data_IF_509387223376
#
_entry.id   IF_509387223376
#
_cell.length_a   1.000
_cell.length_b   1.000
_cell.length_c   1.000
_cell.angle_alpha   90.00
_cell.angle_beta   90.00
_cell.angle_gamma   90.00
#
_symmetry.space_group_name_H-M   'P 1'
#
loop_
_entity.id
_entity.type
_entity.pdbx_description
1 polymer ?
#
# COMPACT_ATOMS: atom_id res chain seq x y z
N UNK A 1 58.28 -71.31 -31.35
CA UNK A 1 57.10 -69.99 -31.81
C UNK A 1 56.20 -69.82 -31.82
N UNK A 2 55.85 -69.26 -30.95
CA UNK A 2 54.63 -68.65 -30.16
C UNK A 2 54.54 -67.25 -30.49
N UNK A 3 53.90 -66.74 -31.84
CA UNK A 3 53.43 -65.10 -31.44
C UNK A 3 52.15 -64.97 -30.88
N UNK A 4 52.33 -64.22 -29.93
CA UNK A 4 50.95 -63.83 -29.15
C UNK A 4 50.02 -62.53 -30.71
N UNK A 5 48.59 -63.15 -30.11
CA UNK A 5 47.62 -62.41 -31.72
C UNK A 5 47.52 -60.69 -30.28
N UNK A 6 47.41 -59.96 -30.60
CA UNK A 6 47.10 -58.77 -30.47
C UNK A 6 45.56 -58.53 -30.78
N UNK A 7 44.69 -58.45 -30.14
CA UNK A 7 43.23 -58.38 -30.35
C UNK A 7 42.76 -57.34 -29.16
N UNK A 8 43.27 -55.87 -29.47
CA UNK A 8 42.57 -54.71 -28.70
C UNK A 8 41.54 -54.02 -30.00
N UNK A 9 40.59 -54.30 -30.09
CA UNK A 9 39.51 -53.40 -31.15
C UNK A 9 38.42 -53.45 -30.32
N UNK A 10 38.31 -52.63 -29.52
CA UNK A 10 36.92 -52.28 -28.81
C UNK A 10 36.70 -51.21 -29.41
N UNK A 11 34.97 -51.48 -29.92
CA UNK A 11 34.47 -50.72 -30.75
C UNK A 11 34.38 -49.16 -30.01
N UNK A 12 34.09 -47.74 -30.23
CA UNK A 12 34.19 -46.26 -29.95
C UNK A 12 33.05 -46.71 -29.41
N UNK A 13 32.82 -46.42 -28.14
CA UNK A 13 31.43 -46.14 -27.16
C UNK A 13 30.98 -45.25 -28.21
N UNK A 14 30.11 -45.01 -29.24
CA UNK A 14 28.87 -44.09 -29.80
C UNK A 14 28.35 -43.67 -28.32
N UNK A 15 28.31 -42.35 -27.97
CA UNK A 15 27.72 -41.25 -27.54
C UNK A 15 26.66 -41.09 -28.74
N UNK A 16 25.11 -41.83 -27.52
CA UNK A 16 24.18 -41.19 -29.04
C UNK A 16 23.74 -40.02 -29.02
N UNK A 17 23.18 -39.63 -30.03
CA UNK A 17 23.43 -38.00 -30.48
C UNK A 17 21.99 -37.55 -29.55
N UNK A 18 21.24 -38.67 -29.62
CA UNK A 18 19.82 -37.94 -28.63
C UNK A 18 20.29 -37.66 -26.99
N UNK A 19 21.60 -38.23 -26.70
CA UNK A 19 21.66 -37.63 -24.99
C UNK A 19 22.04 -35.98 -25.01
N UNK A 20 22.94 -35.64 -25.88
CA UNK A 20 23.79 -34.15 -26.37
C UNK A 20 22.52 -33.21 -26.39
N UNK A 21 21.23 -33.78 -27.39
CA UNK A 21 20.21 -32.62 -27.71
C UNK A 21 19.72 -32.93 -26.13
N UNK A 22 19.18 -33.71 -25.46
CA UNK A 22 18.39 -33.91 -23.94
C UNK A 22 18.97 -32.48 -23.23
N UNK A 23 19.94 -32.73 -22.81
CA UNK A 23 21.13 -31.98 -22.32
C UNK A 23 21.03 -30.27 -22.69
N UNK A 24 21.21 -30.07 -24.03
CA UNK A 24 21.34 -28.56 -24.60
C UNK A 24 19.99 -28.51 -24.21
N UNK A 25 18.48 -28.99 -24.40
CA UNK A 25 16.98 -28.77 -24.22
C UNK A 25 17.42 -28.22 -22.82
N UNK A 26 17.85 -29.07 -21.86
CA UNK A 26 17.91 -29.15 -20.12
C UNK A 26 18.93 -27.75 -19.81
N UNK A 27 19.42 -27.54 -20.54
CA UNK A 27 20.42 -26.29 -20.37
C UNK A 27 19.73 -25.27 -20.79
N UNK A 28 18.83 -25.01 -22.13
CA UNK A 28 18.12 -23.71 -22.43
C UNK A 28 16.96 -23.83 -21.37
N UNK A 29 16.02 -24.76 -20.64
CA UNK A 29 15.32 -24.45 -19.90
C UNK A 29 15.79 -23.72 -18.57
N UNK A 30 16.83 -24.48 -18.49
CA UNK A 30 17.39 -23.55 -17.19
C UNK A 30 18.14 -22.40 -17.23
N UNK A 31 18.44 -21.88 -18.34
CA UNK A 31 19.29 -20.39 -18.98
C UNK A 31 17.94 -19.38 -18.45
N UNK A 32 16.55 -20.14 -19.39
CA UNK A 32 15.38 -19.51 -19.51
C UNK A 32 14.46 -19.37 -18.06
N UNK A 33 14.65 -20.14 -17.44
CA UNK A 33 14.41 -20.19 -15.75
C UNK A 33 15.19 -19.22 -14.96
N UNK A 34 15.91 -18.93 -14.92
CA UNK A 34 17.31 -18.01 -14.48
C UNK A 34 16.87 -16.75 -14.72
N UNK A 35 16.83 -16.56 -15.96
CA UNK A 35 15.98 -15.21 -16.70
C UNK A 35 14.70 -14.89 -16.44
N UNK A 36 13.76 -15.47 -16.17
CA UNK A 36 12.41 -15.61 -15.66
C UNK A 36 12.65 -15.28 -14.03
N UNK A 37 13.34 -15.99 -13.48
CA UNK A 37 13.27 -15.25 -11.93
C UNK A 37 14.33 -14.25 -11.76
N UNK A 38 15.19 -13.82 -12.55
CA UNK A 38 16.17 -12.77 -12.43
C UNK A 38 15.47 -11.38 -12.80
N UNK A 39 14.50 -11.36 -13.72
CA UNK A 39 13.93 -10.89 -14.68
C UNK A 39 12.93 -10.03 -13.63
N UNK A 40 11.61 -11.39 -13.55
CA UNK A 40 10.62 -11.14 -11.93
C UNK A 40 10.90 -10.70 -10.93
N UNK A 41 12.57 -10.88 -10.55
CA UNK A 41 13.11 -10.67 -8.77
C UNK A 41 13.74 -8.79 -9.01
N UNK A 42 14.08 -8.83 -10.32
CA UNK A 42 14.64 -7.41 -10.72
C UNK A 42 12.98 -6.46 -10.80
N UNK A 43 11.86 -6.84 -11.30
CA UNK A 43 10.99 -6.56 -11.69
C UNK A 43 10.19 -5.81 -9.99
N UNK A 44 10.11 -6.75 -9.09
CA UNK A 44 9.47 -6.79 -7.79
C UNK A 44 10.92 -5.74 -7.03
N UNK A 45 11.85 -5.47 -6.71
CA UNK A 45 13.24 -5.03 -6.26
C UNK A 45 13.80 -4.19 -6.65
N UNK A 46 13.75 -3.58 -8.34
CA UNK A 46 14.22 -2.72 -8.30
C UNK A 46 13.54 -1.58 -8.18
N UNK A 47 14.74 -0.36 -8.22
CA UNK A 47 14.81 1.11 -7.31
C UNK A 47 13.46 1.29 -8.07
N UNK A 48 12.16 1.88 -6.97
CA UNK A 48 11.52 2.45 -7.70
C UNK A 48 12.06 3.90 -7.39
N UNK A 49 11.89 4.59 -9.05
CA UNK A 49 12.25 6.13 -8.58
C UNK A 49 11.42 6.78 -7.68
N UNK A 50 12.60 7.03 -6.72
CA UNK A 50 11.95 7.72 -5.43
C UNK A 50 11.01 8.36 -5.74
N UNK A 51 9.84 8.74 -5.09
CA UNK A 51 8.92 9.28 -4.88
C UNK A 51 9.45 10.66 -4.34
N UNK A 52 9.61 12.33 -4.63
CA UNK A 52 10.37 13.25 -3.97
C UNK A 52 9.72 13.45 -2.66
N UNK A 53 10.49 13.25 -1.50
CA UNK A 53 9.75 13.68 -0.14
C UNK A 53 8.79 14.99 -0.51
N UNK A 54 7.35 14.61 0.40
CA UNK A 54 6.81 15.71 0.68
C UNK A 54 7.25 17.02 1.08
N UNK A 55 7.81 17.72 0.67
CA UNK A 55 8.22 18.86 0.91
C UNK A 55 6.61 19.76 1.61
N UNK A 56 7.02 19.84 2.68
CA UNK A 56 5.93 20.51 4.11
C UNK A 56 5.99 22.35 3.35
N UNK A 57 5.09 22.78 2.56
CA UNK A 57 5.15 24.34 2.59
C UNK A 57 4.53 24.89 3.98
N UNK A 58 4.85 26.24 3.90
CA UNK A 58 4.41 26.90 4.95
C UNK A 58 2.63 27.10 5.16
N UNK A 59 2.34 27.13 3.76
CA UNK A 59 0.82 26.99 3.32
C UNK A 59 -0.21 25.76 3.92
N UNK A 60 0.72 24.73 4.38
CA UNK A 60 -0.02 23.61 4.65
C UNK A 60 0.15 24.03 6.44
N UNK A 61 0.81 24.57 6.78
CA UNK A 61 -0.04 24.95 8.26
C UNK A 61 -0.98 25.94 8.27
N UNK A 62 -1.05 26.78 6.96
CA UNK A 62 -2.15 28.15 7.28
C UNK A 62 -3.24 27.15 6.94
N UNK A 63 -3.14 25.91 5.89
CA UNK A 63 -4.61 25.10 6.06
C UNK A 63 -4.75 24.40 7.16
N UNK A 64 -3.78 23.48 8.01
CA UNK A 64 -4.04 23.15 9.17
C UNK A 64 -5.09 24.09 10.26
N UNK A 65 -4.67 25.18 10.36
CA UNK A 65 -4.70 25.60 11.38
C UNK A 65 -6.60 26.53 10.70
N UNK A 66 -6.37 26.83 10.02
CA UNK A 66 -8.14 27.04 8.99
C UNK A 66 -8.79 26.02 9.57
N UNK A 67 -8.49 24.58 9.67
CA UNK A 67 -9.33 23.57 9.63
C UNK A 67 -9.91 23.37 11.01
N UNK A 68 -8.30 23.11 11.80
CA UNK A 68 -8.84 23.40 13.70
C UNK A 68 -9.66 25.24 13.75
N UNK A 69 -9.81 25.95 13.48
CA UNK A 69 -10.82 27.45 13.70
C UNK A 69 -12.05 26.36 13.03
N UNK A 70 -12.17 25.77 12.18
CA UNK A 70 -13.40 25.64 11.35
C UNK A 70 -14.12 24.58 12.60
N UNK A 71 -13.59 23.12 12.55
CA UNK A 71 -13.92 22.49 13.81
C UNK A 71 -14.24 22.92 14.51
N UNK A 72 -12.87 24.17 15.72
CA UNK A 72 -13.43 24.43 16.94
C UNK A 72 -15.08 25.15 16.82
N UNK A 73 -15.17 25.63 16.00
CA UNK A 73 -16.20 26.50 15.90
C UNK A 73 -17.84 25.80 15.99
N UNK A 74 -17.81 24.80 15.15
CA UNK A 74 -18.64 23.74 15.29
C UNK A 74 -18.55 23.08 16.30
N UNK A 75 -17.95 22.61 17.25
CA UNK A 75 -17.49 22.33 18.28
C UNK A 75 -18.34 22.90 19.35
N UNK A 76 -17.59 24.45 19.48
CA UNK A 76 -18.73 25.38 20.39
C UNK A 76 -19.72 25.41 19.63
N UNK A 77 -20.19 25.49 18.56
CA UNK A 77 -21.52 26.01 18.39
C UNK A 77 -22.60 24.52 18.97
N UNK A 78 -22.34 23.14 18.88
CA UNK A 78 -23.14 22.13 18.87
C UNK A 78 -22.80 21.76 20.16
N UNK A 79 -22.02 22.56 21.36
CA UNK A 79 -22.64 22.44 22.89
C UNK A 79 -24.17 23.34 23.07
N UNK A 80 -24.65 23.16 22.03
CA UNK A 80 -25.72 24.27 22.58
C UNK A 80 -27.15 23.61 22.22
N UNK A 81 -26.21 22.17 21.51
CA UNK A 81 -27.68 21.52 20.83
C UNK A 81 -27.41 19.98 20.47
N UNK A 82 -27.67 19.26 21.60
CA UNK A 82 -27.33 17.88 21.86
C UNK A 82 -27.11 16.85 20.34
N UNK A 83 -27.92 16.92 19.39
CA UNK A 83 -27.87 15.99 18.13
C UNK A 83 -27.53 16.54 17.25
N UNK A 84 -26.72 17.99 17.15
CA UNK A 84 -26.55 18.75 15.44
C UNK A 84 -25.11 17.53 15.01
N UNK A 85 -25.49 17.62 13.69
CA UNK A 85 -24.53 17.06 12.66
C UNK A 85 -23.45 18.48 12.05
N UNK A 86 -22.38 18.01 13.14
CA UNK A 86 -21.27 18.84 11.89
C UNK A 86 -21.03 18.07 10.40
N UNK A 87 -20.96 18.96 9.48
CA UNK A 87 -20.14 18.95 7.81
C UNK A 87 -19.32 19.68 7.92
N UNK A 88 -18.08 18.94 7.17
CA UNK A 88 -16.74 19.15 6.74
C UNK A 88 -16.46 18.84 5.56
N UNK A 89 -16.29 19.78 4.59
CA UNK A 89 -16.07 19.87 3.40
C UNK A 89 -14.40 19.87 2.64
N UNK A 90 -13.85 19.08 2.52
CA UNK A 90 -12.23 18.96 2.21
C UNK A 90 -12.05 18.79 1.02
N UNK A 91 -10.86 19.71 0.53
CA UNK A 91 -10.58 19.95 -0.91
C UNK A 91 -9.52 18.68 -1.12
N UNK A 92 -9.37 18.41 -2.28
CA UNK A 92 -8.19 17.74 -2.83
C UNK A 92 -6.76 18.08 -2.11
N UNK A 93 -6.52 19.38 -1.92
CA UNK A 93 -5.36 20.21 -2.02
C UNK A 93 -5.50 20.12 -0.03
N UNK A 94 -6.23 20.93 0.43
CA UNK A 94 -6.62 20.67 2.14
C UNK A 94 -6.31 18.97 2.77
N UNK A 95 -6.85 18.07 1.95
CA UNK A 95 -5.93 17.06 2.15
C UNK A 95 -4.87 16.20 1.81
N UNK A 96 -4.34 16.71 1.05
CA UNK A 96 -3.20 16.88 0.61
C UNK A 96 -1.94 17.31 1.61
N UNK A 97 -2.58 18.45 1.93
CA UNK A 97 -1.81 19.60 2.79
C UNK A 97 -1.73 18.64 4.37
N UNK A 98 -2.58 18.16 5.43
CA UNK A 98 -2.98 17.49 6.10
C UNK A 98 -2.08 16.03 6.09
N UNK A 99 -2.18 15.48 5.00
CA UNK A 99 -0.61 13.83 4.66
C UNK A 99 0.30 14.56 4.18
N UNK A 100 1.17 15.79 3.53
CA UNK A 100 2.52 16.10 3.68
C UNK A 100 2.93 16.49 5.55
N UNK A 101 2.22 16.87 6.01
CA UNK A 101 2.06 17.39 7.50
C UNK A 101 2.49 16.33 8.72
N UNK A 102 1.30 15.05 8.43
CA UNK A 102 1.53 13.72 8.87
C UNK A 102 2.47 12.95 8.69
N UNK A 103 3.22 12.71 6.94
CA UNK A 103 4.66 12.77 6.40
C UNK A 103 5.70 12.41 7.34
N UNK A 104 5.89 14.09 8.21
CA UNK A 104 7.46 14.77 8.94
C UNK A 104 6.63 14.39 10.21
N UNK A 105 6.10 13.48 10.77
CA UNK A 105 6.05 13.13 11.90
C UNK A 105 6.53 11.98 12.21
N UNK A 106 7.86 11.78 12.99
CA UNK A 106 8.37 10.56 13.36
C UNK A 106 7.39 9.88 13.35
N UNK A 107 7.39 8.35 12.82
CA UNK A 107 6.43 6.74 12.79
C UNK A 107 6.46 6.80 14.57
N UNK A 108 5.26 7.13 15.51
CA UNK A 108 4.73 6.06 16.41
C UNK A 108 5.72 4.99 16.43
N UNK A 109 5.71 4.06 17.54
CA UNK A 109 6.30 2.75 17.27
C UNK A 109 5.05 1.82 16.88
N UNK A 110 5.17 1.62 15.62
CA UNK A 110 4.22 0.86 15.15
C UNK A 110 5.12 -0.53 15.26
N UNK A 111 4.96 -1.71 15.16
CA UNK A 111 4.94 -2.87 15.32
C UNK A 111 5.76 -3.56 13.64
N UNK A 112 5.07 -2.55 12.70
CA UNK A 112 5.53 -2.68 11.01
C UNK A 112 6.68 -1.92 10.66
N UNK A 113 7.93 -2.24 10.25
CA UNK A 113 8.64 -1.47 9.98
C UNK A 113 8.71 -0.27 8.88
N UNK A 114 7.16 0.11 8.73
CA UNK A 114 6.79 1.54 8.29
C UNK A 114 8.02 2.43 8.57
N UNK A 115 8.94 2.31 6.92
CA UNK A 115 9.89 3.65 7.19
C UNK A 115 9.46 4.97 6.90
N UNK A 116 8.50 5.08 5.72
CA UNK A 116 7.60 6.25 5.37
C UNK A 116 6.56 5.58 4.24
N UNK A 117 5.00 6.32 4.90
CA UNK A 117 4.41 6.21 3.57
C UNK A 117 4.06 7.24 3.22
N UNK A 118 3.64 7.17 1.80
CA UNK A 118 2.82 8.92 0.97
C UNK A 118 1.75 8.41 0.88
N UNK A 119 1.12 8.97 0.97
CA UNK A 119 -0.43 9.25 1.23
C UNK A 119 -0.47 10.87 -0.21
N UNK A 120 -1.63 10.32 -1.02
CA UNK A 120 -2.14 11.55 -1.60
C UNK A 120 -3.86 11.13 -2.04
N UNK A 121 -4.51 12.86 -1.98
CA UNK A 121 -5.75 11.89 -2.39
C UNK A 121 -5.90 13.25 -3.96
N UNK A 122 -6.95 12.31 -5.06
CA UNK A 122 -6.94 13.13 -5.80
C UNK A 122 -8.10 13.90 -6.15
N UNK A 123 -8.28 14.00 -7.63
CA UNK A 123 -9.85 14.98 -7.69
C UNK A 123 -10.90 14.22 -8.18
N UNK A 124 -10.53 12.76 -8.37
CA UNK A 124 -11.80 11.79 -8.46
C UNK A 124 -12.06 11.21 -7.26
N UNK A 125 -11.71 11.41 -6.30
CA UNK A 125 -11.99 11.51 -4.82
C UNK A 125 -11.09 9.80 -4.39
N UNK A 126 -9.80 9.40 -5.18
CA UNK A 126 -9.20 8.58 -4.85
C UNK A 126 -8.07 8.89 -3.87
N UNK A 127 -7.93 8.16 -2.89
CA UNK A 127 -6.75 8.02 -2.04
C UNK A 127 -5.81 6.96 -2.93
N UNK A 128 -4.76 7.23 -2.63
CA UNK A 128 -3.45 6.36 -3.17
C UNK A 128 -2.48 6.71 -2.19
N UNK A 129 -1.87 5.91 -2.15
CA UNK A 129 -0.97 5.45 -0.74
C UNK A 129 0.29 4.57 -1.51
N UNK A 130 1.59 5.05 -1.24
CA UNK A 130 2.91 4.54 -1.51
C UNK A 130 3.66 4.09 -0.01
N UNK A 131 3.60 2.72 0.34
CA UNK A 131 4.19 2.06 1.49
C UNK A 131 5.53 1.47 1.23
N UNK A 132 6.57 1.47 1.80
CA UNK A 132 7.54 0.86 1.92
C UNK A 132 7.55 -0.26 2.87
N UNK A 133 7.84 -1.66 2.65
CA UNK A 133 7.93 -2.63 3.50
C UNK A 133 9.17 -3.23 3.06
N UNK A 134 9.54 -3.05 4.59
CA UNK A 134 11.53 -3.73 4.36
C UNK A 134 11.19 -5.49 4.68
N UNK A 135 12.11 -5.77 3.56
CA UNK A 135 11.91 -7.46 4.09
C UNK A 135 13.28 -7.99 4.54
N UNK A 136 12.93 -9.35 4.93
CA UNK A 136 14.36 -9.70 5.31
C UNK A 136 15.24 -9.98 4.52
N UNK A 137 14.79 -9.85 3.40
CA UNK A 137 16.05 -10.42 1.89
C UNK A 137 17.02 -8.95 1.41
N UNK A 138 17.70 -8.71 2.86
CA UNK A 138 18.53 -7.46 2.70
C UNK A 138 19.49 -7.84 2.00
N UNK A 139 19.58 -8.65 1.24
CA UNK A 139 20.72 -9.01 0.25
C UNK A 139 20.30 -8.71 -0.92
N UNK A 140 18.93 -8.67 -1.86
CA UNK A 140 18.49 -8.59 -2.66
C UNK A 140 17.94 -7.20 -3.08
N UNK A 141 18.10 -6.43 -3.41
CA UNK A 141 18.21 -5.42 -4.29
C UNK A 141 18.37 -3.90 -2.83
N UNK A 142 18.85 -4.30 -1.64
CA UNK A 142 18.32 -3.57 -0.60
C UNK A 142 16.70 -3.55 0.56
N UNK A 143 16.47 -4.47 0.23
CA UNK A 143 15.37 -5.69 0.66
C UNK A 143 14.05 -4.90 1.32
N UNK A 144 14.25 -3.27 0.03
CA UNK A 144 12.19 -2.43 0.03
C UNK A 144 11.59 -2.68 -0.78
N UNK A 145 10.49 -3.29 -0.40
CA UNK A 145 8.98 -3.24 -1.22
C UNK A 145 8.41 -2.03 -1.14
N UNK A 146 7.59 -1.41 -2.53
CA UNK A 146 6.62 -0.54 -2.76
C UNK A 146 5.47 -1.28 -2.95
N UNK A 147 4.52 -1.40 -1.74
CA UNK A 147 2.81 -1.30 -2.00
C UNK A 147 2.33 -0.06 -2.58
N UNK A 148 1.84 0.37 -3.46
CA UNK A 148 0.92 0.81 -3.81
C UNK A 148 -0.21 0.75 -4.15
N UNK A 149 -0.93 1.56 -3.16
CA UNK A 149 -2.51 0.87 -3.53
C UNK A 149 -3.50 2.66 -3.53
N UNK A 150 -4.35 2.26 -4.23
CA UNK A 150 -5.18 3.29 -4.42
C UNK A 150 -7.23 2.41 -4.02
N UNK A 151 -7.47 3.96 -3.24
CA UNK A 151 -8.60 2.98 -2.61
C UNK A 151 -9.79 3.95 -2.85
N UNK A 152 -11.02 3.66 -2.70
CA UNK A 152 -11.91 4.74 -2.49
C UNK A 152 -12.44 4.60 -0.73
N UNK A 153 -12.55 5.41 -0.13
CA UNK A 153 -13.15 5.65 1.35
C UNK A 153 -15.06 5.72 1.09
N UNK A 154 -15.89 5.25 1.89
CA UNK A 154 -17.26 5.86 1.39
C UNK A 154 -18.13 5.15 2.67
N UNK A 155 -18.91 5.78 4.00
CA UNK A 155 -19.57 5.31 4.34
C UNK A 155 -20.84 6.16 4.65
N UNK A 156 -22.17 5.44 4.50
CA UNK A 156 -23.61 5.51 4.27
C UNK A 156 -23.78 5.74 5.88
N UNK A 157 -25.11 6.65 6.38
CA UNK A 157 -25.02 6.93 7.99
C UNK A 157 -25.67 4.93 8.39
N UNK A 158 -25.44 4.68 9.31
CA UNK A 158 -25.49 3.32 9.82
C UNK A 158 -25.04 2.15 9.83
N UNK A 159 -24.15 2.60 8.38
CA UNK A 159 -23.09 1.30 8.21
C UNK A 159 -21.90 1.59 8.13
N UNK A 160 -20.83 0.82 8.34
CA UNK A 160 -19.35 0.63 8.69
C UNK A 160 -18.92 2.02 7.51
N UNK A 161 -17.17 2.60 7.82
CA UNK A 161 -16.93 2.44 7.08
C UNK A 161 -15.96 1.73 5.91
N UNK A 162 -16.13 1.78 4.17
CA UNK A 162 -16.04 0.98 3.60
C UNK A 162 -14.82 1.27 2.95
N UNK A 163 -13.90 0.40 2.43
CA UNK A 163 -12.21 0.66 1.85
C UNK A 163 -12.84 -0.03 0.36
N UNK A 164 -12.25 0.59 -0.62
CA UNK A 164 -12.90 0.00 -2.24
C UNK A 164 -11.54 0.29 -2.69
N UNK A 165 -10.64 -1.07 -3.28
CA UNK A 165 -9.78 -1.07 -3.68
C UNK A 165 -9.64 -0.62 -5.18
N UNK A 166 -9.06 0.13 -5.43
CA UNK A 166 -8.85 0.96 -7.22
C UNK A 166 -8.14 0.30 -7.92
N UNK A 167 -7.22 0.14 -7.68
CA UNK A 167 -5.57 -0.58 -8.11
C UNK A 167 -4.64 -1.21 -7.23
N UNK A 168 -4.14 -1.98 -7.04
CA UNK A 168 -2.98 -2.85 -5.87
C UNK A 168 -1.97 -2.99 -7.33
N UNK A 169 -0.93 -2.23 -6.44
CA UNK A 169 0.94 -2.82 -7.70
C UNK A 169 1.31 -3.08 -6.28
N UNK A 170 2.68 -3.91 -6.36
CA UNK A 170 3.64 -4.18 -5.63
C UNK A 170 5.04 -3.88 -6.47
N UNK A 171 5.06 -3.12 -6.17
CA UNK A 171 6.39 -2.37 -6.70
C UNK A 171 6.26 -1.90 -8.06
N UNK A 172 6.40 -2.70 -9.68
CA UNK A 172 5.88 -2.49 -10.99
C UNK A 172 4.80 -3.84 -11.10
N UNK A 173 4.80 -4.80 -10.34
CA UNK A 173 3.48 -5.79 -10.59
C UNK A 173 2.54 -5.60 -10.38
N UNK A 174 1.01 -5.36 -11.12
CA UNK A 174 0.18 -5.46 -10.97
C UNK A 174 -0.51 -6.63 -9.87
N UNK A 175 -1.10 -6.36 -8.62
CA UNK A 175 -2.12 -7.48 -8.11
C UNK A 175 -3.41 -7.32 -8.69
N UNK A 176 -3.86 -8.38 -8.22
CA UNK A 176 -5.59 -8.12 -9.20
C UNK A 176 -6.33 -7.46 -8.02
N UNK A 177 -6.84 -6.67 -8.43
CA UNK A 177 -8.19 -6.09 -7.30
C UNK A 177 -8.93 -6.99 -6.37
N UNK A 178 -9.14 -8.11 -7.02
CA UNK A 178 -10.42 -9.51 -6.25
C UNK A 178 -9.11 -9.72 -4.68
N UNK A 179 -7.98 -9.76 -5.00
CA UNK A 179 -6.29 -10.75 -4.39
C UNK A 179 -6.42 -8.74 -2.88
N UNK A 180 -6.05 -8.15 -4.05
CA UNK A 180 -5.97 -6.62 -2.85
C UNK A 180 -7.56 -6.49 -2.26
N UNK A 181 -8.22 -6.55 -2.19
CA UNK A 181 -9.68 -6.60 -1.87
C UNK A 181 -9.72 -7.48 -0.88
N UNK A 182 -9.22 -8.62 -0.94
CA UNK A 182 -9.34 -9.82 0.43
C UNK A 182 -8.25 -9.82 1.67
N UNK A 183 -6.85 -8.87 1.29
CA UNK A 183 -6.01 -9.10 1.89
C UNK A 183 -6.30 -7.54 2.86
N UNK A 184 -7.36 -6.44 2.29
CA UNK A 184 -6.98 -5.42 2.91
C UNK A 184 -8.97 -5.75 4.26
N UNK A 185 -9.66 -6.53 2.90
CA UNK A 185 -10.96 -6.72 4.47
C UNK A 185 -10.46 -7.74 5.75
N UNK A 186 -9.50 -8.65 5.28
CA UNK A 186 -8.45 -9.19 6.16
C UNK A 186 -7.94 -8.17 7.06
N UNK A 187 -7.21 -7.27 6.68
CA UNK A 187 -6.65 -6.49 7.91
C UNK A 187 -7.29 -5.42 8.59
N UNK A 188 -8.71 -4.81 7.44
CA UNK A 188 -10.07 -4.66 8.65
C UNK A 188 -10.68 -5.41 9.42
N UNK A 189 -10.22 -6.46 9.76
CA UNK A 189 -11.16 -7.54 10.28
C UNK A 189 -10.01 -7.39 11.51
N UNK A 190 -8.88 -7.32 11.78
CA UNK A 190 -7.80 -7.52 12.82
C UNK A 190 -8.25 -6.20 13.89
N UNK A 191 -8.09 -6.83 15.28
CA UNK A 191 -8.89 -6.90 16.45
C UNK A 191 -8.04 -5.25 17.07
N UNK A 192 -7.25 -4.61 16.29
CA UNK A 192 -6.47 -3.48 17.15
C UNK A 192 -6.90 -2.67 15.48
N UNK A 193 -7.21 -2.87 14.85
CA UNK A 193 -7.67 -1.90 13.12
C UNK A 193 -9.48 -2.32 13.46
N UNK A 194 -10.26 -3.09 14.00
CA UNK A 194 -11.90 -2.74 14.33
C UNK A 194 -12.12 -1.84 15.47
N UNK A 195 -10.99 -1.87 16.76
CA UNK A 195 -10.95 -0.82 17.82
C UNK A 195 -10.61 0.40 17.02
N UNK A 196 -9.85 1.04 16.81
CA UNK A 196 -9.57 2.49 15.75
C UNK A 196 -10.80 2.64 14.68
N UNK A 197 -11.63 1.73 14.06
CA UNK A 197 -12.50 1.72 12.99
C UNK A 197 -14.10 2.49 14.09
N UNK A 198 -13.78 1.30 15.08
CA UNK A 198 -15.18 1.85 15.81
C UNK A 198 -15.35 2.93 16.28
N UNK A 199 -14.08 3.98 16.68
CA UNK A 199 -13.93 4.95 16.89
C UNK A 199 -14.34 5.69 15.89
N UNK A 200 -13.49 5.70 15.35
CA UNK A 200 -14.45 6.36 13.39
C UNK A 200 -15.39 6.53 13.03
N UNK A 201 -15.75 4.97 13.49
CA UNK A 201 -17.64 4.53 12.97
C UNK A 201 -18.45 5.50 14.31
N UNK A 202 -17.92 5.86 15.30
CA UNK A 202 -18.84 6.53 16.38
C UNK A 202 -19.12 7.88 15.94
N UNK A 203 -17.93 8.31 15.54
CA UNK A 203 -17.59 9.76 15.45
C UNK A 203 -18.53 10.30 13.93
N UNK A 204 -17.96 9.17 12.84
CA UNK A 204 -18.26 9.98 11.28
C UNK A 204 -19.68 9.05 10.84
N UNK A 205 -20.59 10.24 10.77
CA UNK A 205 -22.06 9.28 10.21
C UNK A 205 -21.99 9.24 8.73
N UNK A 206 -21.58 10.16 7.78
CA UNK A 206 -21.62 10.00 6.50
C UNK A 206 -20.06 10.37 6.13
N UNK A 207 -19.39 9.16 4.71
CA UNK A 207 -18.52 9.98 4.20
C UNK A 207 -18.44 9.72 2.53
N UNK A 208 -18.34 10.89 1.91
CA UNK A 208 -19.18 11.12 0.50
C UNK A 208 -18.23 11.89 -0.22
N UNK A 209 -17.70 11.61 -1.54
CA UNK A 209 -17.15 12.36 -2.22
C UNK A 209 -18.06 12.93 -3.20
N UNK A 210 -18.25 14.28 -3.03
CA UNK A 210 -19.05 14.99 -4.03
C UNK A 210 -18.13 16.47 -4.53
N UNK A 211 -18.70 17.18 -5.90
CA UNK A 211 -18.72 18.23 -6.07
C UNK A 211 -17.20 18.49 -6.12
N UNK A 212 -16.28 17.19 -6.46
CA UNK A 212 -14.68 17.60 -5.90
C UNK A 212 -13.92 17.69 -4.50
N UNK A 213 -15.07 17.66 -3.60
CA UNK A 213 -14.79 17.64 -2.27
C UNK A 213 -14.94 16.56 -1.43
N UNK A 214 -14.12 16.06 -0.44
CA UNK A 214 -14.22 15.27 0.26
C UNK A 214 -15.13 15.52 1.72
N UNK A 215 -16.75 14.99 1.77
CA UNK A 215 -18.05 15.85 2.64
C UNK A 215 -17.74 14.44 4.05
N UNK A 216 -17.49 15.10 4.70
CA UNK A 216 -17.87 14.25 6.46
C UNK A 216 -18.61 14.71 7.00
N UNK A 217 -19.56 13.99 7.05
CA UNK A 217 -21.13 14.40 8.25
C UNK A 217 -20.24 13.88 9.44
N UNK A 218 -20.52 14.33 10.53
CA UNK A 218 -19.79 13.92 11.83
C UNK A 218 -20.78 14.09 12.86
N UNK A 219 -20.45 13.74 14.12
CA UNK A 219 -21.17 14.39 15.46
C UNK A 219 -20.29 14.67 16.58
N UNK A 220 -20.41 16.29 16.76
CA UNK A 220 -18.96 16.96 17.33
C UNK A 220 -19.35 16.29 18.58
N UNK A 221 -20.06 15.92 19.25
CA UNK A 221 -19.97 15.22 20.62
C UNK A 221 -19.53 14.30 21.19
N UNK A 222 -19.38 13.66 19.93
CA UNK A 222 -18.58 12.67 19.74
C UNK A 222 -16.93 12.15 19.86
N UNK A 223 -16.51 13.37 19.51
CA UNK A 223 -15.24 14.19 19.03
C UNK A 223 -14.92 14.48 20.66
N UNK A 224 -15.47 15.20 21.63
CA UNK A 224 -15.40 15.40 22.81
C UNK A 224 -15.24 14.33 23.69
N UNK A 225 -16.18 13.71 23.37
CA UNK A 225 -15.90 12.34 24.41
C UNK A 225 -14.62 11.43 23.92
N UNK A 226 -14.24 11.49 23.11
CA UNK A 226 -13.34 10.85 22.88
C UNK A 226 -11.57 11.52 23.05
N UNK A 227 -12.29 12.99 23.15
CA UNK A 227 -10.68 13.73 24.04
C UNK A 227 -10.67 14.10 25.71
N UNK A 228 -11.67 13.25 26.09
CA UNK A 228 -11.58 13.06 27.52
C UNK A 228 -11.44 11.86 28.17
N UNK A 229 -11.30 10.84 27.33
CA UNK A 229 -10.54 9.02 27.50
C UNK A 229 -9.36 8.99 27.20
#
# INVERSE_FOLDING_TARGET
MNTPENSDNAPPKQSSPLKGLWLKLLLGIAVLLILITAGATYLIFAPWQEIPAAVVNINDFTVQYRLIQRVSKELSNSRKELNQKGTLELSPEEINSLFRLSANRKPSRSPYPLRYYRAAFSDKGEFSAVIPIDTTLKWLWGGTIYLKVRFTLSKSEGKDLQCNIVSCKVTSLPVSRATAQKIVDRMMAEKQVQEHLNKVNTVIRSLSFEKGKLRIEYLPQQILLLMVR
#
